data_IF_163336874236
#
_entry.id   IF_163336874236
#
_cell.length_a   1.000
_cell.length_b   1.000
_cell.length_c   1.000
_cell.angle_alpha   90.00
_cell.angle_beta   90.00
_cell.angle_gamma   90.00
#
_symmetry.space_group_name_H-M   'P 1'
#
loop_
_entity.id
_entity.type
_entity.pdbx_description
1 polymer ?
#
# COMPACT_ATOMS: atom_id res chain seq x y z
N UNK A 1 -21.77 6.82 47.20
CA UNK A 1 -21.36 6.03 45.96
C UNK A 1 -21.03 6.89 44.92
N UNK A 2 -19.51 6.89 45.00
CA UNK A 2 -19.19 7.73 43.34
C UNK A 2 -18.61 6.93 42.32
N UNK A 3 -18.95 6.39 41.45
CA UNK A 3 -18.41 5.17 40.53
C UNK A 3 -17.04 6.11 39.79
N UNK A 4 -15.83 5.60 40.02
CA UNK A 4 -14.69 5.96 39.50
C UNK A 4 -14.90 5.06 38.04
N UNK A 5 -14.96 6.23 36.92
CA UNK A 5 -14.79 5.13 35.25
C UNK A 5 -13.64 5.30 35.46
N UNK A 6 -12.53 3.79 35.34
CA UNK A 6 -11.88 3.49 35.13
C UNK A 6 -11.21 4.11 33.59
N UNK A 7 -10.55 4.88 33.63
CA UNK A 7 -9.92 5.49 32.33
C UNK A 7 -8.96 4.19 32.01
N UNK A 8 -9.40 3.36 31.09
CA UNK A 8 -8.44 2.63 30.31
C UNK A 8 -7.44 3.44 29.63
N UNK A 9 -6.02 3.17 30.33
CA UNK A 9 -4.71 3.56 29.37
C UNK A 9 -4.38 3.45 28.05
N UNK A 10 -4.70 4.72 27.31
CA UNK A 10 -4.35 4.79 25.99
C UNK A 10 -3.07 3.64 25.70
N UNK A 11 -2.91 2.61 24.58
CA UNK A 11 -2.38 1.53 24.44
C UNK A 11 -1.40 2.28 23.40
N UNK A 12 -0.16 2.30 23.89
CA UNK A 12 0.98 2.76 22.74
C UNK A 12 0.94 1.53 21.97
N UNK A 13 1.35 1.28 20.48
CA UNK A 13 1.72 0.18 19.95
C UNK A 13 2.97 0.77 19.48
N UNK A 14 4.02 -0.24 19.65
CA UNK A 14 5.62 0.17 19.35
C UNK A 14 6.02 -1.11 18.22
N UNK A 15 6.25 -0.26 17.19
CA UNK A 15 6.80 -1.03 16.25
C UNK A 15 8.16 -0.67 15.50
N UNK A 16 8.47 -1.86 15.28
CA UNK A 16 9.84 -2.41 14.55
C UNK A 16 9.92 -2.13 12.96
N UNK A 17 10.19 -0.77 12.43
CA UNK A 17 10.49 -1.09 11.02
C UNK A 17 11.81 -1.55 10.60
N UNK A 18 12.38 -2.87 10.09
CA UNK A 18 13.48 -3.34 9.66
C UNK A 18 13.30 -2.85 7.87
N UNK A 19 14.40 -2.18 7.23
CA UNK A 19 14.56 -2.51 6.39
C UNK A 19 15.29 -3.59 5.67
N UNK A 20 15.05 -3.98 4.56
CA UNK A 20 15.87 -5.11 3.99
C UNK A 20 16.13 -4.28 2.63
N UNK A 21 16.97 -4.13 2.23
CA UNK A 21 18.22 -3.39 1.52
C UNK A 21 18.16 -4.81 -0.04
N UNK A 22 17.61 -4.25 -1.16
CA UNK A 22 17.68 -4.77 -2.13
C UNK A 22 19.19 -5.58 -2.79
N UNK A 23 20.28 -6.28 -2.39
CA UNK A 23 21.49 -6.72 -2.75
C UNK A 23 21.96 -7.44 -1.97
N UNK A 24 21.80 -8.98 -2.55
CA UNK A 24 22.49 -9.87 -1.90
C UNK A 24 23.24 -10.23 -0.50
N UNK A 25 23.28 -9.48 0.37
CA UNK A 25 24.08 -9.43 1.41
C UNK A 25 22.94 -9.38 2.71
N UNK A 26 22.55 -10.51 3.43
CA UNK A 26 22.23 -10.93 4.24
C UNK A 26 23.35 -10.70 5.72
N UNK A 27 24.86 -10.76 5.10
CA UNK A 27 25.68 -10.01 5.76
C UNK A 27 25.20 -8.29 6.50
N UNK A 28 24.22 -7.94 6.19
CA UNK A 28 24.03 -6.38 6.97
C UNK A 28 22.54 -6.34 7.22
N UNK A 29 22.42 -7.30 8.51
CA UNK A 29 20.82 -7.24 8.95
C UNK A 29 21.49 -6.38 10.43
N UNK A 30 22.43 -5.67 10.26
CA UNK A 30 23.00 -5.11 11.51
C UNK A 30 23.47 -3.47 11.40
N UNK A 31 22.81 -2.91 9.96
CA UNK A 31 23.30 -1.12 10.05
C UNK A 31 22.32 -0.19 9.96
N UNK A 32 20.59 -0.24 9.62
CA UNK A 32 19.73 0.47 9.30
C UNK A 32 18.24 0.09 9.79
N UNK A 33 18.01 0.49 11.13
CA UNK A 33 16.60 -0.08 11.62
C UNK A 33 15.57 1.66 12.08
N UNK A 34 14.37 2.01 11.74
CA UNK A 34 13.57 3.16 12.38
C UNK A 34 12.71 2.52 13.27
N UNK A 35 12.94 2.70 14.45
CA UNK A 35 12.49 2.71 16.08
C UNK A 35 11.10 3.97 15.65
N UNK A 36 9.93 3.34 14.71
CA UNK A 36 8.75 3.90 15.16
C UNK A 36 7.52 4.06 16.19
N UNK A 37 7.81 4.45 16.96
CA UNK A 37 6.79 4.97 18.32
C UNK A 37 5.62 5.88 17.86
N UNK A 38 3.95 5.13 17.30
CA UNK A 38 3.21 5.58 17.04
C UNK A 38 2.53 5.49 18.17
N UNK A 39 1.52 6.45 18.35
CA UNK A 39 0.61 6.05 19.10
C UNK A 39 -0.90 6.15 18.75
N UNK A 40 -1.31 5.16 19.58
CA UNK A 40 -2.74 5.09 18.64
C UNK A 40 -3.73 5.84 19.24
N UNK A 41 -4.84 7.08 18.73
CA UNK A 41 -5.55 8.15 19.39
C UNK A 41 -6.42 7.90 20.07
N UNK A 42 -6.23 8.48 21.30
CA UNK A 42 -7.20 8.81 21.91
C UNK A 42 -7.87 10.19 22.23
N UNK A 43 -9.67 10.24 22.06
CA UNK A 43 -9.76 11.91 21.73
C UNK A 43 -8.95 12.98 21.75
N UNK A 44 -9.25 14.24 21.42
CA UNK A 44 -7.55 14.92 20.91
C UNK A 44 -7.23 15.87 21.76
N UNK A 45 -6.21 16.58 22.30
CA UNK A 45 -5.66 17.90 22.46
C UNK A 45 -4.84 17.97 21.44
N UNK A 46 -4.46 19.30 20.77
CA UNK A 46 -4.17 19.74 20.21
C UNK A 46 -2.12 19.49 20.64
N UNK A 47 -1.67 19.54 19.26
CA UNK A 47 0.08 19.84 19.29
C UNK A 47 0.78 18.37 19.45
N UNK A 48 1.54 17.83 18.75
CA UNK A 48 2.60 17.15 18.49
C UNK A 48 3.15 17.15 17.17
N UNK A 49 4.13 17.80 16.85
CA UNK A 49 4.66 18.10 15.57
C UNK A 49 6.04 16.93 16.00
N UNK A 50 5.94 15.46 14.90
CA UNK A 50 7.14 14.89 15.01
C UNK A 50 8.07 15.00 14.33
N UNK A 51 9.44 14.83 14.72
CA UNK A 51 10.92 15.45 14.09
C UNK A 51 11.71 14.22 13.92
N UNK A 52 12.28 13.90 12.73
CA UNK A 52 12.68 12.84 12.77
C UNK A 52 14.52 13.29 12.89
N UNK A 53 14.61 12.04 14.08
CA UNK A 53 16.43 12.43 14.47
C UNK A 53 17.21 11.72 13.34
N UNK A 54 17.97 12.54 12.74
CA UNK A 54 18.89 11.82 12.08
C UNK A 54 20.40 11.62 12.71
N UNK A 55 20.94 10.74 12.73
CA UNK A 55 22.78 11.04 13.28
C UNK A 55 23.62 11.03 12.21
N UNK A 56 24.71 11.69 12.08
CA UNK A 56 25.19 11.51 10.97
C UNK A 56 26.32 10.16 10.71
N UNK A 57 26.72 9.36 9.55
CA UNK A 57 27.40 8.42 9.02
C UNK A 57 28.88 8.70 8.71
N UNK A 58 29.77 8.11 8.99
CA UNK A 58 31.20 8.18 8.67
C UNK A 58 31.46 7.34 7.35
N UNK A 59 32.43 8.13 6.57
CA UNK A 59 32.39 7.87 4.73
C UNK A 59 33.17 6.52 4.86
N UNK A 60 32.91 5.74 3.44
CA UNK A 60 32.52 4.65 3.01
C UNK A 60 34.26 4.03 2.64
N UNK A 61 34.89 3.12 3.20
CA UNK A 61 36.36 2.37 2.32
C UNK A 61 36.03 2.11 0.96
N UNK A 62 36.82 2.01 -0.33
CA UNK A 62 36.42 1.05 -1.09
C UNK A 62 37.00 -0.47 -1.19
N UNK A 63 36.64 -1.30 -1.79
CA UNK A 63 36.93 -2.55 -2.74
C UNK A 63 38.02 -2.76 -3.13
N UNK A 64 38.84 -3.84 -3.66
CA UNK A 64 39.94 -3.65 -4.63
C UNK A 64 39.23 -4.09 -6.15
N UNK A 65 39.61 -3.83 -7.24
CA UNK A 65 39.26 -4.31 -8.52
C UNK A 65 40.24 -5.37 -9.24
N UNK A 66 39.36 -6.11 -9.39
CA UNK A 66 39.74 -7.81 -10.07
C UNK A 66 39.10 -7.61 -12.09
N UNK A 67 40.21 -7.62 -12.87
CA UNK A 67 40.17 -7.76 -14.19
C UNK A 67 40.17 -8.97 -14.77
N UNK A 68 39.29 -9.35 -15.55
CA UNK A 68 39.90 -10.36 -16.48
C UNK A 68 38.85 -11.40 -17.03
N UNK A 69 38.28 -11.48 -17.98
CA UNK A 69 38.09 -12.48 -19.11
C UNK A 69 38.00 -14.02 -19.22
N UNK A 70 36.67 -14.18 -19.40
CA UNK A 70 36.38 -15.62 -20.69
C UNK A 70 36.10 -16.76 -20.21
N UNK A 71 34.91 -17.67 -20.82
CA UNK A 71 34.70 -18.89 -21.15
C UNK A 71 34.89 -20.21 -20.04
N UNK A 72 34.04 -20.81 -19.87
CA UNK A 72 32.79 -21.73 -19.12
C UNK A 72 33.29 -22.98 -19.97
N UNK A 73 32.99 -24.11 -19.85
CA UNK A 73 32.26 -24.41 -18.29
C UNK A 73 33.41 -26.05 -17.59
N UNK A 74 34.58 -26.23 -16.52
CA UNK A 74 34.02 -27.00 -15.75
C UNK A 74 34.21 -27.03 -13.94
N UNK A 75 33.13 -27.17 -13.66
CA UNK A 75 33.56 -27.35 -12.02
C UNK A 75 34.45 -27.64 -11.25
N UNK A 76 34.84 -26.54 -10.02
CA UNK A 76 35.86 -27.02 -9.40
C UNK A 76 34.87 -27.63 -8.42
N UNK A 77 36.04 -28.12 -6.86
CA UNK A 77 35.10 -28.68 -5.54
C UNK A 77 35.19 -27.53 -4.96
N UNK A 78 34.22 -27.69 -4.31
CA UNK A 78 33.78 -26.45 -2.99
C UNK A 78 35.20 -26.32 -2.03
N UNK A 79 35.81 -24.89 -1.77
CA UNK A 79 36.37 -24.26 -1.15
C UNK A 79 36.63 -25.10 0.55
N UNK A 80 37.81 -25.37 1.09
CA UNK A 80 37.30 -25.53 2.75
C UNK A 80 36.86 -24.26 3.39
N UNK A 81 35.89 -24.93 4.36
CA UNK A 81 35.00 -24.32 5.47
C UNK A 81 35.82 -22.98 6.29
N UNK A 82 35.24 -21.92 5.64
CA UNK A 82 35.35 -20.26 6.28
C UNK A 82 34.61 -20.94 7.45
N UNK A 83 35.21 -21.26 8.76
CA UNK A 83 34.83 -21.11 10.52
C UNK A 83 33.74 -19.76 10.04
N UNK A 84 32.66 -20.16 10.39
CA UNK A 84 31.51 -19.23 10.80
C UNK A 84 32.19 -18.04 12.20
N UNK A 85 32.29 -16.91 11.51
CA UNK A 85 32.66 -16.04 12.92
C UNK A 85 31.25 -15.43 13.43
N UNK A 86 31.36 -15.23 15.00
CA UNK A 86 29.91 -15.14 15.46
C UNK A 86 28.86 -14.44 15.00
N UNK A 87 27.81 -14.36 15.06
CA UNK A 87 26.82 -14.07 14.54
C UNK A 87 26.78 -12.95 15.47
N UNK A 88 26.56 -11.51 15.52
CA UNK A 88 26.13 -10.75 16.05
C UNK A 88 24.73 -10.96 16.41
N UNK A 89 24.74 -10.50 17.64
CA UNK A 89 23.27 -10.76 18.29
C UNK A 89 21.85 -10.02 17.02
N UNK A 90 20.59 -10.98 16.66
CA UNK A 90 19.77 -10.42 15.92
C UNK A 90 19.21 -9.20 15.92
N UNK A 91 18.57 -8.38 15.71
CA UNK A 91 17.69 -7.60 15.98
C UNK A 91 16.62 -7.68 16.68
N UNK A 92 16.32 -9.00 16.93
CA UNK A 92 15.17 -9.91 17.32
C UNK A 92 16.16 -10.21 19.13
N UNK A 93 17.34 -10.06 19.60
CA UNK A 93 18.17 -10.53 20.79
C UNK A 93 19.19 -9.32 21.12
N UNK A 94 18.21 -8.18 20.61
CA UNK A 94 18.78 -6.47 21.52
C UNK A 94 18.02 -6.44 22.97
N UNK A 95 17.28 -6.92 23.04
CA UNK A 95 16.29 -6.68 24.43
C UNK A 95 15.57 -5.77 24.57
N UNK A 96 14.97 -5.45 23.02
CA UNK A 96 14.54 -3.97 23.22
C UNK A 96 13.05 -4.79 23.59
N UNK A 97 12.56 -4.36 24.99
CA UNK A 97 11.74 -4.68 25.50
C UNK A 97 10.45 -3.96 25.01
N UNK A 98 9.35 -4.69 25.04
CA UNK A 98 8.06 -3.94 24.70
C UNK A 98 7.47 -3.70 22.48
N UNK A 99 8.81 -4.39 22.30
CA UNK A 99 8.29 -4.49 20.72
C UNK A 99 7.20 -5.24 20.30
N UNK A 100 5.37 -4.98 19.91
CA UNK A 100 4.85 -5.93 19.40
C UNK A 100 4.85 -6.64 18.15
N UNK A 101 5.35 -5.57 17.08
CA UNK A 101 5.58 -6.14 15.79
C UNK A 101 6.74 -5.85 15.57
N UNK A 102 7.43 -6.77 14.33
CA UNK A 102 8.33 -5.82 13.35
C UNK A 102 7.95 -6.68 11.83
N UNK A 103 8.20 -4.82 11.32
CA UNK A 103 7.41 -4.89 10.22
C UNK A 103 8.70 -4.70 9.26
N UNK A 104 8.68 -5.56 8.26
CA UNK A 104 9.56 -5.73 6.75
C UNK A 104 9.40 -4.56 5.73
N UNK A 105 10.01 -4.33 5.03
CA UNK A 105 9.97 -3.80 3.51
C UNK A 105 11.19 -3.28 3.01
N UNK A 106 11.36 -3.28 1.83
CA UNK A 106 12.06 -2.59 0.67
C UNK A 106 12.23 -1.61 0.95
N UNK A 107 13.65 -0.56 0.83
CA UNK A 107 14.17 0.97 0.51
C UNK A 107 13.45 1.56 0.00
N UNK A 108 12.79 1.15 -0.94
CA UNK A 108 11.46 1.68 -2.31
C UNK A 108 10.28 1.45 -1.74
N UNK A 109 9.74 1.12 -0.76
CA UNK A 109 8.32 0.72 -0.44
C UNK A 109 7.63 2.08 0.65
N UNK A 110 7.12 2.17 0.56
CA UNK A 110 6.46 3.45 0.81
C UNK A 110 4.88 3.04 2.07
N UNK A 111 5.27 3.23 2.93
CA UNK A 111 4.25 2.97 3.74
C UNK A 111 2.91 4.03 4.47
N UNK A 112 1.67 3.67 4.65
CA UNK A 112 0.99 4.91 5.52
C UNK A 112 0.65 3.91 6.89
N UNK A 113 1.59 4.62 7.57
CA UNK A 113 1.56 4.24 9.45
C UNK A 113 0.51 3.84 9.79
N UNK A 114 -0.84 4.76 10.20
CA UNK A 114 -1.53 4.85 10.67
C UNK A 114 -2.30 3.71 10.25
N UNK A 115 -2.85 3.56 8.70
CA UNK A 115 -3.43 2.75 8.01
C UNK A 115 -2.43 0.79 8.71
N UNK A 116 -1.07 0.68 8.88
CA UNK A 116 -0.40 -0.30 9.59
C UNK A 116 -0.66 -0.34 10.56
N UNK A 117 -0.89 0.64 11.39
CA UNK A 117 -0.79 0.36 12.93
C UNK A 117 -2.21 -0.27 13.28
N UNK A 118 -3.72 0.53 12.63
CA UNK A 118 -5.10 0.04 12.47
C UNK A 118 -5.15 -1.31 11.98
N UNK A 119 -4.55 -1.81 11.14
CA UNK A 119 -4.44 -3.22 10.45
C UNK A 119 -3.95 -3.77 11.59
N UNK A 120 -2.98 -4.03 12.00
CA UNK A 120 -2.24 -4.23 13.27
C UNK A 120 -2.37 -4.41 14.71
N UNK A 121 -3.53 -3.67 14.85
CA UNK A 121 -4.46 -3.77 16.16
C UNK A 121 -5.81 -4.46 16.05
N UNK A 122 -5.81 -5.27 14.67
CA UNK A 122 -7.14 -6.21 15.32
C UNK A 122 -6.75 -7.67 15.60
N UNK A 123 -5.11 -7.46 15.41
CA UNK A 123 -4.38 -8.78 15.63
C UNK A 123 -3.81 -9.17 17.29
N UNK A 124 -4.11 -10.10 17.95
CA UNK A 124 -3.50 -10.27 19.12
C UNK A 124 -1.99 -10.46 19.22
N UNK A 125 -1.02 -9.69 19.49
CA UNK A 125 0.51 -9.51 19.41
C UNK A 125 1.00 -10.59 20.11
N UNK A 126 0.35 -11.20 20.87
CA UNK A 126 0.90 -12.26 21.79
C UNK A 126 0.85 -13.56 20.88
N UNK A 127 0.30 -13.61 20.00
CA UNK A 127 -0.13 -15.20 19.16
C UNK A 127 1.09 -14.46 18.04
N UNK A 128 1.23 -15.89 17.23
CA UNK A 128 2.20 -16.03 16.15
C UNK A 128 1.34 -15.59 15.27
N UNK A 129 1.86 -14.20 14.33
CA UNK A 129 1.20 -14.19 12.68
C UNK A 129 1.89 -13.34 12.15
N UNK A 130 2.03 -14.02 10.87
CA UNK A 130 2.90 -13.56 9.83
C UNK A 130 1.53 -13.23 8.63
N UNK A 131 1.87 -11.54 8.54
CA UNK A 131 0.76 -10.40 7.75
C UNK A 131 1.58 -9.63 6.85
N UNK A 132 0.31 -10.05 5.28
CA UNK A 132 1.49 -9.07 4.48
C UNK A 132 -0.10 -9.61 3.00
N UNK A 133 0.98 -9.57 1.98
CA UNK A 133 -0.21 -9.83 0.72
C UNK A 133 0.99 -10.28 -0.10
N UNK A 134 0.36 -10.93 -0.93
CA UNK A 134 0.85 -11.48 -2.51
C UNK A 134 1.30 -10.43 -3.06
N UNK A 135 1.72 -10.70 -4.28
CA UNK A 135 1.84 -9.96 -5.75
C UNK A 135 0.88 -9.78 -6.44
N UNK A 136 0.33 -8.58 -6.72
CA UNK A 136 -0.74 -8.21 -7.58
C UNK A 136 -0.18 -9.35 -9.33
N UNK A 137 1.05 -9.89 -9.68
CA UNK A 137 1.28 -10.41 -10.93
C UNK A 137 1.10 -12.28 -10.58
N UNK A 138 0.24 -12.73 -10.96
CA UNK A 138 -0.06 -13.62 -11.12
C UNK A 138 1.27 -14.81 -11.34
N UNK A 139 2.08 -14.26 -12.22
CA UNK A 139 3.33 -15.20 -12.81
C UNK A 139 4.21 -14.53 -11.69
N UNK A 140 4.40 -13.62 -10.78
CA UNK A 140 5.28 -14.04 -10.05
C UNK A 140 4.32 -14.47 -8.72
N UNK A 141 3.42 -14.68 -8.27
CA UNK A 141 2.88 -15.95 -7.55
C UNK A 141 3.30 -17.33 -8.01
N UNK A 142 3.05 -18.07 -9.37
CA UNK A 142 2.90 -19.20 -9.50
C UNK A 142 4.90 -19.51 -9.76
N UNK A 143 5.66 -18.68 -9.40
CA UNK A 143 6.73 -18.89 -9.58
C UNK A 143 7.45 -19.34 -8.43
N UNK A 144 7.22 -17.71 -7.67
CA UNK A 144 7.37 -17.83 -6.14
C UNK A 144 6.19 -19.06 -5.25
N UNK A 145 5.56 -18.22 -4.78
CA UNK A 145 4.32 -19.02 -4.02
C UNK A 145 3.03 -17.96 -3.85
N UNK A 146 1.84 -18.17 -3.51
CA UNK A 146 0.82 -17.47 -3.16
C UNK A 146 0.73 -18.14 -1.79
N UNK A 147 1.47 -18.53 -0.93
CA UNK A 147 1.54 -18.86 0.32
C UNK A 147 2.16 -17.28 0.97
N UNK A 148 2.94 -16.80 0.05
CA UNK A 148 4.39 -15.99 0.97
C UNK A 148 3.21 -14.33 0.87
N UNK A 149 4.41 -13.22 2.03
CA UNK A 149 3.52 -12.17 1.52
C UNK A 149 5.24 -11.70 0.86
N UNK A 150 4.93 -10.64 0.13
CA UNK A 150 6.12 -10.51 -0.87
C UNK A 150 7.07 -9.16 0.01
N UNK A 151 8.39 -9.55 0.09
CA UNK A 151 9.23 -8.22 0.44
C UNK A 151 9.06 -6.92 0.53
N UNK A 152 8.77 -6.80 -0.95
CA UNK A 152 8.60 -5.46 -1.23
C UNK A 152 7.37 -4.57 -1.08
N UNK A 153 6.05 -5.72 -0.61
CA UNK A 153 4.91 -5.34 -0.89
C UNK A 153 4.76 -4.65 0.80
N UNK A 154 6.24 -5.47 1.79
CA UNK A 154 6.03 -4.86 3.20
C UNK A 154 5.35 -6.46 4.15
N UNK A 155 5.68 -6.23 4.81
CA UNK A 155 4.91 -7.70 5.97
C UNK A 155 5.57 -7.22 7.23
N UNK A 156 4.26 -8.01 8.33
CA UNK A 156 4.50 -7.61 9.75
C UNK A 156 4.45 -9.56 10.33
N UNK A 157 5.57 -9.13 10.99
CA UNK A 157 5.43 -10.82 11.71
C UNK A 157 5.54 -10.04 13.55
N UNK A 158 4.18 -10.91 13.82
CA UNK A 158 4.66 -10.54 15.59
C UNK A 158 5.55 -10.62 16.70
N UNK A 159 5.84 -10.48 17.83
CA UNK A 159 6.92 -10.73 18.56
C UNK A 159 7.28 -12.36 18.87
N UNK A 160 6.16 -13.08 19.24
CA UNK A 160 6.57 -14.07 19.79
C UNK A 160 7.33 -14.94 18.25
N UNK A 161 6.62 -14.74 17.14
CA UNK A 161 6.77 -15.51 16.21
C UNK A 161 8.58 -15.23 15.74
N UNK A 162 8.90 -13.32 15.51
CA UNK A 162 9.81 -13.47 15.53
C UNK A 162 11.09 -13.64 16.09
N UNK A 163 10.92 -14.19 18.06
CA UNK A 163 11.85 -14.32 18.55
C UNK A 163 12.17 -16.20 18.37
N UNK A 164 11.31 -17.00 18.00
CA UNK A 164 10.82 -17.74 17.50
C UNK A 164 12.02 -18.31 16.57
N UNK A 165 11.35 -17.35 15.27
CA UNK A 165 12.20 -17.34 13.84
C UNK A 165 13.75 -17.42 14.39
N UNK A 166 14.14 -16.13 14.86
CA UNK A 166 15.67 -15.79 15.30
C UNK A 166 16.42 -16.76 15.51
N UNK A 167 15.84 -18.20 16.37
CA UNK A 167 16.43 -19.33 16.56
C UNK A 167 16.31 -20.46 15.83
N UNK A 168 16.11 -20.28 15.37
CA UNK A 168 15.94 -21.47 13.52
C UNK A 168 16.32 -21.20 12.90
N UNK A 169 16.68 -19.61 12.39
CA UNK A 169 16.73 -19.08 11.28
C UNK A 169 18.28 -19.69 10.04
N UNK A 170 19.35 -19.76 10.66
CA UNK A 170 20.64 -19.76 9.99
C UNK A 170 20.68 -21.46 9.87
N UNK A 171 20.29 -22.63 10.51
CA UNK A 171 19.65 -23.54 10.73
C UNK A 171 18.59 -23.78 9.20
N UNK A 172 17.33 -23.24 8.72
CA UNK A 172 16.68 -23.12 8.19
C UNK A 172 16.84 -22.80 6.63
N UNK A 173 17.82 -21.53 7.10
CA UNK A 173 18.09 -20.91 5.68
C UNK A 173 19.23 -21.91 4.83
N UNK A 174 19.68 -22.76 5.55
CA UNK A 174 20.37 -23.92 4.63
C UNK A 174 19.92 -25.08 4.09
N UNK A 175 18.61 -24.99 4.12
CA UNK A 175 17.71 -25.86 3.66
C UNK A 175 16.90 -25.15 2.43
N UNK A 176 17.14 -23.78 2.30
CA UNK A 176 16.41 -23.27 1.04
C UNK A 176 17.23 -22.62 0.33
N UNK A 177 18.69 -22.71 -0.18
CA UNK A 177 19.29 -22.07 -0.97
C UNK A 177 19.28 -21.79 -2.32
N UNK A 178 18.40 -22.57 -2.62
CA UNK A 178 17.62 -22.67 -3.93
C UNK A 178 16.46 -21.73 -4.30
N UNK A 179 16.06 -21.47 -3.43
CA UNK A 179 14.50 -19.73 -3.17
C UNK A 179 15.03 -18.85 -3.91
N UNK A 180 14.78 -18.13 -4.55
CA UNK A 180 15.44 -17.06 -5.15
C UNK A 180 14.60 -15.67 -4.08
N UNK A 181 14.77 -15.03 -3.68
CA UNK A 181 14.59 -13.59 -2.81
C UNK A 181 14.61 -14.10 -1.10
N UNK A 182 14.53 -12.78 -0.36
CA UNK A 182 14.86 -13.20 1.28
C UNK A 182 13.85 -13.57 1.60
N UNK A 183 12.47 -12.88 0.76
CA UNK A 183 11.19 -13.06 1.36
C UNK A 183 11.05 -14.39 1.30
N UNK A 184 10.79 -15.05 0.00
CA UNK A 184 10.79 -16.84 -0.22
C UNK A 184 11.11 -17.75 0.92
N UNK A 185 12.88 -17.43 1.24
CA UNK A 185 13.45 -17.74 1.83
C UNK A 185 12.51 -17.96 3.46
N UNK A 186 12.55 -16.80 3.92
CA UNK A 186 11.87 -16.24 5.71
C UNK A 186 10.48 -16.69 5.41
N UNK A 187 9.57 -16.98 4.63
CA UNK A 187 8.36 -17.45 4.24
C UNK A 187 7.82 -18.97 4.24
N UNK A 188 9.30 -19.48 3.82
CA UNK A 188 9.57 -21.21 3.82
C UNK A 188 10.19 -21.44 5.22
N UNK A 189 10.88 -20.63 6.10
CA UNK A 189 10.99 -20.42 7.22
C UNK A 189 9.76 -20.51 8.88
N UNK A 190 9.22 -19.48 8.15
CA UNK A 190 7.93 -19.57 9.24
C UNK A 190 6.81 -20.48 8.58
N UNK A 191 6.95 -20.97 6.98
CA UNK A 191 5.92 -22.15 6.80
C UNK A 191 7.22 -23.48 8.03
N UNK A 192 8.16 -23.57 8.35
CA UNK A 192 7.97 -25.16 8.91
C UNK A 192 8.20 -24.57 10.19
N UNK A 193 7.92 -23.55 11.02
CA UNK A 193 7.39 -23.23 12.09
C UNK A 193 5.83 -23.38 12.14
N UNK A 194 5.10 -23.99 11.47
CA UNK A 194 3.43 -24.51 11.17
C UNK A 194 2.71 -22.98 10.89
N UNK A 195 3.18 -21.79 10.99
CA UNK A 195 2.33 -20.34 10.17
C UNK A 195 2.06 -20.26 9.01
N UNK A 196 1.65 -19.99 8.29
CA UNK A 196 0.78 -19.66 7.49
C UNK A 196 0.50 -18.42 7.44
N UNK A 197 0.62 -17.57 5.96
CA UNK A 197 0.20 -15.96 5.84
C UNK A 197 -1.11 -15.73 6.34
N UNK A 198 -0.95 -14.86 6.55
CA UNK A 198 -2.88 -14.20 6.85
C UNK A 198 -2.66 -12.98 6.22
N UNK A 199 -3.34 -12.80 5.18
CA UNK A 199 -3.44 -11.93 3.82
C UNK A 199 -4.13 -10.60 4.32
N UNK A 200 -3.50 -9.50 4.29
CA UNK A 200 -4.31 -7.88 3.94
C UNK A 200 -3.96 -7.53 3.08
N UNK A 201 -4.77 -7.07 2.36
CA UNK A 201 -4.92 -6.81 0.43
C UNK A 201 -4.36 -5.19 0.62
N UNK A 202 -4.22 -4.99 1.49
CA UNK A 202 -3.23 -3.14 1.37
C UNK A 202 -2.35 -3.32 1.36
N UNK A 203 -1.24 -4.24 1.76
CA UNK A 203 0.18 -4.45 0.78
C UNK A 203 0.20 -4.42 -0.26
N UNK A 204 1.11 -3.77 -1.02
CA UNK A 204 0.98 -3.66 -2.59
C UNK A 204 2.55 -3.85 -2.81
N UNK A 205 2.89 -5.15 -3.50
CA UNK A 205 3.92 -5.33 -3.65
C UNK A 205 4.48 -4.62 -5.35
N UNK A 206 3.55 -4.12 -5.92
CA UNK A 206 3.40 -3.52 -7.91
C UNK A 206 4.05 -4.22 -8.38
N UNK A 207 3.96 -5.51 -8.60
CA UNK A 207 4.64 -6.05 -9.49
C UNK A 207 4.30 -6.19 -11.02
N UNK A 208 4.23 -4.73 -11.49
CA UNK A 208 3.43 -3.61 -12.68
C UNK A 208 4.27 -3.06 -13.53
N UNK A 209 4.46 -2.55 -14.67
CA UNK A 209 5.05 -1.39 -15.26
C UNK A 209 3.76 -0.66 -15.79
N UNK A 210 4.59 0.41 -16.04
CA UNK A 210 3.89 1.78 -16.92
C UNK A 210 3.16 2.60 -15.87
N UNK A 211 1.94 2.97 -16.34
CA UNK A 211 1.13 3.87 -15.13
C UNK A 211 0.21 3.04 -14.38
N UNK A 212 0.33 3.21 -12.99
CA UNK A 212 -0.17 2.54 -11.79
C UNK A 212 -1.85 3.17 -12.06
N UNK A 213 -2.41 4.23 -12.70
CA UNK A 213 -3.55 5.22 -12.66
C UNK A 213 -4.67 3.85 -12.37
N UNK A 214 -5.12 2.91 -12.84
CA UNK A 214 -5.91 1.87 -12.69
C UNK A 214 -6.38 1.18 -11.74
N UNK A 215 -4.81 0.62 -10.91
CA UNK A 215 -4.80 0.10 -9.78
C UNK A 215 -5.08 0.97 -8.44
N UNK A 216 -4.74 2.40 -8.53
CA UNK A 216 -4.89 3.47 -7.50
C UNK A 216 -6.17 3.63 -7.69
N UNK A 217 -7.13 4.00 -8.78
CA UNK A 217 -8.44 4.41 -8.87
C UNK A 217 -9.22 3.59 -8.63
N UNK A 218 -8.98 1.91 -8.38
CA UNK A 218 -9.83 0.57 -8.23
C UNK A 218 -8.94 0.08 -6.70
N UNK A 219 -8.85 0.81 -5.90
CA UNK A 219 -8.59 0.23 -4.81
C UNK A 219 -9.03 -0.49 -3.85
N UNK A 220 -9.05 -1.94 -3.42
CA UNK A 220 -10.19 -2.61 -2.58
C UNK A 220 -10.46 -1.42 -1.29
N UNK A 221 -11.79 -1.82 -0.49
CA UNK A 221 -11.98 -1.11 0.54
C UNK A 221 -11.20 -1.76 1.58
N UNK A 222 -10.00 -2.31 2.03
CA UNK A 222 -8.88 -2.34 2.59
C UNK A 222 -8.00 -1.17 2.62
N UNK A 223 -7.93 -0.76 3.87
CA UNK A 223 -7.08 0.57 4.33
C UNK A 223 -5.41 -0.22 3.46
N UNK A 224 -5.03 1.09 2.54
CA UNK A 224 -4.01 1.23 1.81
C UNK A 224 -3.07 0.76 3.01
N UNK A 225 -2.10 -0.11 2.83
CA UNK A 225 -0.75 0.06 3.77
C UNK A 225 0.23 -0.21 3.13
N UNK A 226 1.02 0.16 2.19
CA UNK A 226 2.23 -0.02 1.67
C UNK A 226 2.15 0.26 -0.32
N UNK A 227 2.63 0.85 -0.89
CA UNK A 227 3.30 0.70 -2.20
C UNK A 227 4.38 0.60 -2.56
N UNK A 228 5.11 -0.27 -3.31
CA UNK A 228 6.67 -0.55 -3.42
C UNK A 228 6.43 -0.04 -4.98
N UNK A 229 8.05 0.10 -5.06
CA UNK A 229 7.96 0.15 -6.78
C UNK A 229 7.67 1.59 -7.47
N UNK A 230 7.35 2.80 -6.61
CA UNK A 230 6.68 3.67 -7.34
C UNK A 230 8.36 4.39 -8.10
N UNK A 231 9.59 4.04 -7.72
CA UNK A 231 10.40 4.83 -8.40
C UNK A 231 10.90 4.32 -9.84
N UNK A 232 10.08 2.92 -10.15
CA UNK A 232 10.44 2.37 -11.77
C UNK A 232 8.85 3.10 -12.66
N UNK A 233 7.70 2.99 -11.81
CA UNK A 233 6.33 3.03 -12.68
C UNK A 233 6.48 4.95 -13.00
N UNK A 234 5.27 4.61 -13.94
CA UNK A 234 4.90 6.12 -14.48
C UNK A 234 4.85 6.82 -13.10
N UNK A 235 4.84 8.19 -13.34
CA UNK A 235 4.66 9.33 -11.91
C UNK A 235 3.16 9.48 -11.74
N UNK A 236 2.78 8.89 -10.53
CA UNK A 236 1.11 9.00 -10.19
C UNK A 236 0.25 10.64 -10.48
N UNK A 237 1.01 11.42 -10.57
CA UNK A 237 0.42 12.58 -10.95
C UNK A 237 1.04 13.13 -11.97
N UNK A 238 0.24 14.18 -12.83
CA UNK A 238 0.52 14.62 -13.92
C UNK A 238 1.66 15.31 -13.60
N UNK A 239 2.49 16.17 -14.73
CA UNK A 239 3.03 17.23 -14.18
C UNK A 239 4.04 17.00 -13.01
N UNK A 240 3.97 16.13 -12.42
CA UNK A 240 5.00 15.91 -11.32
C UNK A 240 6.21 14.55 -11.60
N UNK A 241 7.36 14.95 -10.78
CA UNK A 241 8.05 13.67 -10.70
C UNK A 241 7.70 13.06 -9.74
N UNK A 242 8.38 11.47 -9.92
CA UNK A 242 8.29 10.67 -8.80
C UNK A 242 7.54 10.86 -7.38
N UNK A 243 9.06 11.41 -6.66
CA UNK A 243 8.92 11.78 -5.34
C UNK A 243 8.12 12.96 -5.43
N UNK A 244 7.85 14.33 -6.02
CA UNK A 244 6.62 15.05 -5.89
C UNK A 244 5.65 13.94 -5.90
N UNK A 245 5.30 13.46 -6.54
CA UNK A 245 4.08 12.64 -6.40
C UNK A 245 3.55 11.88 -5.39
N UNK A 246 4.80 10.83 -4.99
CA UNK A 246 4.00 10.73 -3.62
C UNK A 246 4.47 11.63 -2.38
N UNK A 247 4.88 12.59 -2.70
CA UNK A 247 4.93 13.77 -1.71
C UNK A 247 3.76 14.47 -1.74
N UNK A 248 2.76 14.75 -2.73
CA UNK A 248 1.53 14.90 -3.09
C UNK A 248 0.50 14.09 -2.67
N UNK A 249 0.84 12.83 -2.57
CA UNK A 249 -0.11 11.45 -2.46
C UNK A 249 -0.42 11.84 -0.75
N UNK A 250 0.75 12.02 -0.34
CA UNK A 250 1.32 11.89 1.19
C UNK A 250 0.15 13.50 1.70
N UNK A 251 -0.04 14.45 0.78
CA UNK A 251 -1.23 15.43 1.49
C UNK A 251 -2.39 14.92 1.86
N UNK A 252 -3.14 13.84 1.29
CA UNK A 252 -4.49 13.45 1.39
C UNK A 252 -4.08 12.12 2.55
N UNK A 253 -3.29 11.51 2.45
CA UNK A 253 -2.60 10.71 3.27
C UNK A 253 -2.84 11.14 4.77
N UNK A 254 -2.10 12.68 5.39
CA UNK A 254 -1.75 13.30 6.45
C UNK A 254 -3.70 13.76 6.44
N UNK A 255 -4.54 14.19 5.98
CA UNK A 255 -5.69 14.73 6.25
C UNK A 255 -7.02 13.46 6.30
N UNK A 256 -6.58 12.33 5.86
CA UNK A 256 -7.14 11.24 6.01
C UNK A 256 -6.95 9.80 5.67
N UNK A 257 -6.28 9.21 6.41
CA UNK A 257 -5.48 8.09 6.04
C UNK A 257 -6.15 6.67 5.98
N UNK A 258 -7.19 6.69 6.37
CA UNK A 258 -8.09 5.12 6.51
C UNK A 258 -8.87 5.81 4.81
N UNK A 259 -9.07 6.69 4.41
CA UNK A 259 -10.06 7.10 3.09
C UNK A 259 -9.01 6.96 1.79
N UNK A 260 -7.82 6.97 2.26
CA UNK A 260 -6.64 7.32 0.37
C UNK A 260 -7.11 6.16 0.04
N UNK A 261 -7.64 6.26 -1.52
CA UNK A 261 -7.56 5.69 -2.42
C UNK A 261 -8.84 4.55 -2.47
N UNK A 262 -9.65 5.07 -1.42
CA UNK A 262 -11.08 4.35 -0.99
C UNK A 262 -11.71 4.71 -2.68
N UNK A 263 -12.65 3.39 -2.92
CA UNK A 263 -13.26 4.22 -3.89
C UNK A 263 -14.58 4.34 -3.93
N UNK A 264 -14.96 5.31 -4.27
CA UNK A 264 -16.69 5.85 -4.06
C UNK A 264 -17.19 5.98 -5.56
N UNK A 265 -18.31 5.00 -5.43
CA UNK A 265 -18.75 5.55 -7.02
C UNK A 265 -20.47 6.07 -6.32
N UNK A 266 -20.68 7.30 -7.08
CA UNK A 266 -21.68 8.38 -7.32
C UNK A 266 -22.53 7.84 -8.65
N UNK A 267 -23.89 8.00 -8.44
CA UNK A 267 -24.59 8.46 -10.19
C UNK A 267 -24.98 9.65 -10.03
N UNK A 268 -24.94 10.55 -11.07
CA UNK A 268 -26.05 11.52 -11.33
C UNK A 268 -27.27 11.13 -12.64
N UNK A 269 -28.67 10.86 -12.29
CA UNK A 269 -29.01 10.86 -12.67
C UNK A 269 -29.77 11.70 -14.04
N UNK A 270 -29.58 13.32 -13.37
CA UNK A 270 -30.18 14.40 -13.86
C UNK A 270 -29.20 14.45 -15.30
N UNK A 271 -28.12 14.19 -15.44
CA UNK A 271 -26.91 14.36 -16.38
C UNK A 271 -26.77 13.74 -17.15
N UNK A 272 -27.08 11.81 -16.65
CA UNK A 272 -26.76 10.79 -16.90
C UNK A 272 -25.33 10.34 -17.40
N UNK A 273 -24.37 10.76 -15.98
CA UNK A 273 -23.61 10.34 -15.42
C UNK A 273 -22.45 9.39 -14.55
N UNK A 274 -21.59 8.86 -14.54
CA UNK A 274 -21.12 7.60 -13.38
C UNK A 274 -20.19 8.71 -12.73
N UNK A 275 -19.84 8.78 -11.45
CA UNK A 275 -18.60 9.40 -10.96
C UNK A 275 -18.23 8.58 -10.44
N UNK A 276 -16.83 7.82 -10.57
CA UNK A 276 -15.49 7.17 -9.45
C UNK A 276 -14.99 8.01 -8.94
N UNK A 277 -14.85 8.14 -7.52
CA UNK A 277 -13.67 8.93 -6.62
C UNK A 277 -12.94 8.01 -6.07
N UNK A 278 -11.60 7.94 -6.11
CA UNK A 278 -10.69 7.63 -5.41
C UNK A 278 -9.83 8.55 -4.64
N UNK A 279 -10.56 8.20 -3.26
CA UNK A 279 -10.22 9.99 -2.72
C UNK A 279 -8.44 9.93 -2.52
N UNK A 280 -8.29 11.10 -2.35
CA UNK A 280 -6.83 11.51 -1.93
C UNK A 280 -6.06 11.56 -3.29
N UNK A 281 -6.48 11.12 -4.30
CA UNK A 281 -6.07 10.40 -5.54
C UNK A 281 -6.67 11.30 -7.57
N UNK A 282 -7.38 10.42 -7.53
CA UNK A 282 -8.92 10.76 -9.04
C UNK A 282 -9.41 11.37 -8.84
N UNK A 283 -10.43 11.73 -9.63
CA UNK A 283 -11.74 11.30 -9.93
C UNK A 283 -12.69 11.06 -11.42
N UNK A 284 -12.60 10.00 -12.14
CA UNK A 284 -13.40 9.83 -13.42
C UNK A 284 -14.53 10.22 -13.47
N UNK A 285 -15.18 10.84 -14.43
CA UNK A 285 -16.53 10.95 -14.97
C UNK A 285 -16.83 10.63 -15.88
N UNK A 286 -17.32 9.86 -16.18
CA UNK A 286 -17.87 8.72 -16.95
C UNK A 286 -19.39 9.28 -17.93
N UNK A 287 -19.21 9.62 -18.93
CA UNK A 287 -20.73 9.65 -19.64
C UNK A 287 -21.54 7.95 -19.70
N UNK A 288 -22.98 8.12 -19.40
CA UNK A 288 -23.98 7.13 -19.10
C UNK A 288 -23.73 6.84 -17.80
N UNK A 289 -24.81 5.95 -17.67
CA UNK A 289 -24.87 4.87 -15.79
C UNK A 289 -24.01 3.47 -16.03
N UNK A 290 -22.92 3.60 -15.87
CA UNK A 290 -22.00 2.47 -15.87
C UNK A 290 -22.74 1.37 -14.87
N UNK A 291 -22.27 0.29 -15.75
CA UNK A 291 -22.64 -0.88 -14.10
C UNK A 291 -21.36 -0.53 -13.18
N UNK A 292 -22.02 -0.64 -12.09
CA UNK A 292 -21.32 -0.93 -10.67
C UNK A 292 -20.19 -1.46 -10.70
N UNK A 293 -19.92 -3.22 -11.20
CA UNK A 293 -19.01 -4.58 -10.81
C UNK A 293 -17.92 -3.48 -11.80
N UNK A 294 -18.62 -3.23 -13.33
CA UNK A 294 -17.67 -2.76 -14.25
C UNK A 294 -16.62 -1.76 -14.42
N UNK A 295 -17.34 -0.89 -13.10
CA UNK A 295 -16.42 0.57 -12.35
C UNK A 295 -15.69 0.15 -11.85
N UNK A 296 -15.75 -1.34 -10.79
CA UNK A 296 -15.05 -1.73 -9.93
C UNK A 296 -13.42 -2.47 -10.37
N UNK A 297 -13.77 -2.63 -11.61
CA UNK A 297 -12.30 -3.29 -11.92
C UNK A 297 -11.14 -2.30 -12.49
N UNK A 298 -10.50 -2.90 -12.10
CA UNK A 298 -9.17 -1.90 -12.44
C UNK A 298 -9.23 -1.75 -14.01
N UNK A 299 -9.03 -0.54 -14.82
CA UNK A 299 -8.32 0.03 -16.22
C UNK A 299 -6.93 -0.90 -16.26
N UNK A 300 -6.67 -1.52 -17.53
CA UNK A 300 -5.42 -1.56 -17.38
C UNK A 300 -4.63 -0.45 -18.08
N UNK A 301 -4.51 0.23 -17.57
CA UNK A 301 -3.09 1.77 -17.96
C UNK A 301 -1.95 1.09 -17.63
N UNK A 302 -1.79 -0.32 -16.98
CA UNK A 302 -0.12 -0.83 -16.50
C UNK A 302 -0.26 -2.11 -17.07
N UNK A 303 1.43 -2.40 -17.41
CA UNK A 303 1.68 -3.55 -17.78
C UNK A 303 2.39 -4.62 -17.11
N UNK A 304 1.96 -6.18 -17.45
CA UNK A 304 2.95 -7.13 -16.68
C UNK A 304 4.37 -6.80 -16.26
N UNK A 305 4.94 -7.25 -15.17
CA UNK A 305 6.14 -7.22 -14.77
C UNK A 305 7.22 -8.10 -15.83
N UNK A 306 6.91 -8.77 -16.31
CA UNK A 306 7.51 -9.36 -16.95
C UNK A 306 7.75 -8.94 -18.74
N UNK A 307 8.42 -8.51 -19.25
CA UNK A 307 8.30 -8.10 -20.57
C UNK A 307 8.07 -9.14 -21.94
N UNK A 308 8.15 -10.55 -21.33
CA UNK A 308 8.26 -12.02 -21.87
C UNK A 308 8.16 -12.85 -21.16
N UNK A 309 6.24 -13.53 -21.21
CA UNK A 309 6.66 -14.08 -20.00
C UNK A 309 5.33 -15.39 -20.69
N UNK A 310 5.05 -16.30 -20.44
CA UNK A 310 4.27 -17.84 -20.59
C UNK A 310 3.37 -17.24 -20.66
N UNK A 311 2.08 -17.64 -21.74
CA UNK A 311 0.92 -16.83 -22.30
C UNK A 311 -0.06 -17.91 -21.04
N UNK A 312 -0.08 -16.98 -19.80
CA UNK A 312 -0.28 -17.09 -18.99
C UNK A 312 -2.25 -16.50 -19.03
N UNK A 313 -3.51 -17.21 -18.96
CA UNK A 313 -4.18 -16.72 -19.03
C UNK A 313 -4.87 -15.87 -18.45
N UNK A 314 -4.18 -15.47 -17.40
CA UNK A 314 -4.45 -14.26 -16.42
C UNK A 314 -3.61 -14.01 -15.92
N UNK A 315 -3.06 -12.59 -15.93
CA UNK A 315 -2.05 -12.11 -15.48
C UNK A 315 -1.64 -11.72 -14.00
N UNK A 316 -2.65 -11.24 -13.72
CA UNK A 316 -3.30 -10.39 -12.38
C UNK A 316 -4.33 -11.24 -11.59
N UNK A 317 -4.00 -11.22 -10.37
CA UNK A 317 -4.54 -11.82 -9.29
C UNK A 317 -5.97 -10.97 -8.73
N UNK A 318 -6.61 -10.43 -9.76
CA UNK A 318 -7.62 -9.23 -9.64
C UNK A 318 -8.22 -8.52 -10.87
N UNK A 319 -9.66 -8.21 -10.53
CA UNK A 319 -10.52 -7.75 -11.99
C UNK A 319 -9.80 -6.75 -12.77
N UNK A 320 -9.70 -7.16 -14.41
CA UNK A 320 -9.52 -5.65 -15.39
C UNK A 320 -10.27 -5.30 -15.62
N UNK A 321 -10.55 -4.27 -16.36
CA UNK A 321 -11.45 -3.73 -17.64
C UNK A 321 -10.67 -3.14 -19.08
N UNK A 322 -11.12 -3.15 -19.91
CA UNK A 322 -10.41 -2.67 -20.95
C UNK A 322 -9.93 -1.35 -20.72
N UNK A 323 -8.73 -1.02 -21.69
CA UNK A 323 -8.45 0.57 -21.44
C UNK A 323 -8.65 1.27 -22.90
N UNK A 324 -9.84 1.53 -23.05
CA UNK A 324 -10.05 2.21 -24.94
C UNK A 324 -8.63 3.27 -25.66
N UNK A 325 -8.63 2.28 -26.67
CA UNK A 325 -7.62 3.04 -27.48
C UNK A 325 -7.86 4.45 -27.89
N UNK A 326 -8.78 4.82 -28.03
CA UNK A 326 -9.69 5.69 -28.53
C UNK A 326 -9.84 6.40 -26.77
N UNK A 327 -9.19 7.99 -27.07
CA UNK A 327 -9.17 8.62 -25.94
C UNK A 327 -10.51 9.32 -25.76
N UNK A 328 -11.26 9.75 -26.49
CA UNK A 328 -12.77 10.03 -26.21
C UNK A 328 -13.99 9.02 -26.05
N UNK A 329 -13.13 8.06 -25.97
CA UNK A 329 -14.07 6.52 -24.83
C UNK A 329 -13.63 6.49 -23.25
N UNK A 330 -12.47 7.07 -23.37
CA UNK A 330 -12.30 7.20 -22.25
C UNK A 330 -13.02 8.24 -20.96
N UNK A 331 -12.92 7.83 -19.84
CA UNK A 331 -13.26 9.01 -18.91
C UNK A 331 -13.04 10.48 -18.90
N UNK A 332 -13.48 11.38 -18.29
CA UNK A 332 -12.91 12.71 -18.46
C UNK A 332 -12.16 12.55 -16.25
N UNK A 333 -10.61 13.13 -16.20
CA UNK A 333 -10.28 12.73 -15.44
C UNK A 333 -9.69 13.87 -14.37
N UNK A 334 -10.02 13.87 -12.98
CA UNK A 334 -9.40 14.83 -12.37
C UNK A 334 -8.65 14.27 -11.16
N UNK A 335 -7.02 15.17 -10.92
CA UNK A 335 -5.92 14.31 -10.44
C UNK A 335 -6.54 15.61 -9.22
N UNK A 336 -5.83 15.33 -7.29
CA UNK A 336 -6.09 15.83 -6.91
C UNK A 336 -4.88 17.06 -6.65
N UNK A 337 -5.89 18.39 -6.61
CA UNK A 337 -4.97 19.62 -6.64
C UNK A 337 -4.96 19.99 -4.98
N UNK A 338 -5.33 19.66 -4.12
CA UNK A 338 -5.49 20.47 -3.03
C UNK A 338 -6.49 20.12 -1.62
N UNK A 339 -6.05 19.42 -0.61
CA UNK A 339 -6.74 18.92 0.59
C UNK A 339 -6.46 20.16 1.56
N UNK A 340 -7.42 19.65 2.63
CA UNK A 340 -7.56 20.48 3.67
C UNK A 340 -8.82 19.67 5.16
N UNK A 341 -7.97 19.71 6.16
CA UNK A 341 -9.02 19.25 7.39
C UNK A 341 -9.61 20.11 7.99
N UNK A 342 -10.64 20.28 8.15
CA UNK A 342 -11.18 21.43 8.60
C UNK A 342 -11.78 20.37 10.09
N UNK A 343 -12.83 21.15 11.10
CA UNK A 343 -13.06 20.73 12.36
C UNK A 343 -14.51 19.97 12.25
N UNK A 344 -13.95 18.92 11.74
CA UNK A 344 -15.07 17.34 11.88
C UNK A 344 -15.55 17.15 9.98
N UNK A 345 -14.84 17.72 8.98
CA UNK A 345 -15.22 17.80 7.66
C UNK A 345 -13.92 18.10 7.12
N UNK A 346 -13.44 16.96 6.16
CA UNK A 346 -12.21 17.33 5.34
C UNK A 346 -12.95 17.55 3.72
N UNK A 347 -11.60 18.55 2.92
CA UNK A 347 -12.82 18.67 1.39
C UNK A 347 -11.67 18.22 0.56
N UNK A 348 -11.99 17.63 -0.36
CA UNK A 348 -10.69 17.28 -1.24
C UNK A 348 -10.78 18.45 -2.54
N UNK A 349 -9.84 19.16 -3.57
CA UNK A 349 -10.12 19.41 -5.02
C UNK A 349 -9.44 18.56 -6.29
N UNK A 350 -10.09 18.48 -7.08
CA UNK A 350 -8.97 17.70 -8.08
C UNK A 350 -9.68 18.71 -9.40
N UNK A 351 -8.40 18.77 -9.70
CA UNK A 351 -8.26 19.62 -10.79
C UNK A 351 -8.52 18.76 -12.50
N UNK A 352 -9.40 19.21 -13.32
CA UNK A 352 -9.08 18.31 -14.93
C UNK A 352 -7.84 18.50 -15.00
N UNK A 353 -7.67 16.83 -15.92
CA UNK A 353 -6.24 16.86 -16.67
C UNK A 353 -6.60 16.73 -18.25
N UNK A 354 -6.38 17.66 -18.86
CA UNK A 354 -6.58 17.86 -20.44
C UNK A 354 -5.55 17.02 -21.21
N UNK A 355 -5.81 16.37 -21.93
CA UNK A 355 -5.18 15.21 -22.43
C UNK A 355 -5.43 15.03 -24.32
N UNK A 356 -6.93 15.56 -23.96
CA UNK A 356 -7.69 15.45 -25.61
C UNK A 356 -8.85 16.70 -25.92
N UNK A 357 -8.53 17.15 -27.28
CA UNK A 357 -9.64 17.81 -27.03
C UNK A 357 -11.37 16.88 -27.57
N UNK A 358 -11.91 15.89 -27.09
CA UNK A 358 -12.73 15.42 -27.54
C UNK A 358 -14.29 16.34 -27.01
N UNK A 359 -15.26 16.31 -27.98
CA UNK A 359 -16.96 16.31 -27.88
C UNK A 359 -17.04 16.06 -26.66
N UNK A 360 -17.85 16.45 -25.74
CA UNK A 360 -18.33 16.20 -24.69
C UNK A 360 -19.91 16.30 -24.32
N UNK A 361 -20.78 15.71 -23.12
CA UNK A 361 -21.74 16.25 -23.08
C UNK A 361 -21.62 17.66 -22.47
N UNK A 362 -22.56 18.66 -22.48
CA UNK A 362 -22.58 20.03 -21.67
C UNK A 362 -22.18 20.15 -20.36
N UNK A 363 -22.88 18.85 -19.35
CA UNK A 363 -22.76 18.68 -18.41
C UNK A 363 -21.13 18.55 -17.93
N UNK A 364 -20.48 17.79 -18.80
CA UNK A 364 -18.99 17.54 -18.58
C UNK A 364 -18.14 18.84 -19.30
N UNK A 365 -18.59 18.55 -20.72
CA UNK A 365 -17.87 20.06 -21.60
C UNK A 365 -16.63 20.65 -20.70
N UNK A 366 -17.43 21.69 -20.19
CA UNK A 366 -17.02 22.78 -19.49
C UNK A 366 -16.81 22.62 -17.83
N UNK A 367 -16.62 21.22 -17.56
CA UNK A 367 -16.25 20.98 -15.76
C UNK A 367 -14.74 20.60 -15.93
N UNK A 368 -13.90 22.13 -14.50
CA UNK A 368 -13.18 22.20 -14.87
C UNK A 368 -12.48 21.21 -12.98
N UNK A 369 -13.35 21.59 -12.34
CA UNK A 369 -12.80 21.25 -10.58
C UNK A 369 -14.04 20.55 -10.41
N UNK A 370 -13.61 19.49 -9.67
CA UNK A 370 -14.36 18.34 -8.42
C UNK A 370 -13.86 18.30 -7.16
N UNK A 371 -14.65 19.07 -5.94
CA UNK A 371 -14.94 18.98 -4.59
C UNK A 371 -15.75 17.89 -4.18
N UNK A 372 -14.59 17.39 -3.71
CA UNK A 372 -15.57 16.47 -2.64
C UNK A 372 -15.24 16.75 -0.66
N UNK A 373 -16.39 16.60 -0.28
CA UNK A 373 -16.44 16.76 1.27
C UNK A 373 -16.78 15.45 1.80
N UNK A 374 -16.04 14.90 2.66
CA UNK A 374 -16.53 13.74 3.60
C UNK A 374 -16.44 14.03 5.26
N UNK A 375 -16.87 13.13 6.11
CA UNK A 375 -16.19 13.24 7.40
C UNK A 375 -14.68 12.23 7.62
N UNK A 376 -14.18 12.68 8.24
CA UNK A 376 -12.76 11.55 8.42
C UNK A 376 -13.42 10.23 8.78
N UNK A 377 -12.67 9.40 7.84
CA UNK A 377 -12.95 8.12 8.32
C UNK A 377 -12.44 7.48 9.71
N UNK A 378 -12.89 6.92 10.80
CA UNK A 378 -12.34 6.74 11.95
C UNK A 378 -12.48 5.03 11.49
N UNK A 379 -11.48 4.22 11.68
CA UNK A 379 -10.89 3.17 11.90
C UNK A 379 -11.39 2.64 13.20
N UNK A 380 -12.12 2.18 13.40
CA UNK A 380 -12.17 1.80 14.93
C UNK A 380 -11.08 0.62 15.52
N UNK A 381 -9.98 0.85 16.06
CA UNK A 381 -8.93 0.46 16.46
C UNK A 381 -9.55 -1.00 16.87
N UNK A 382 -8.83 -1.99 17.02
CA UNK A 382 -9.35 -3.73 17.53
C UNK A 382 -10.85 -4.07 17.43
N UNK A 383 -11.46 -3.41 16.59
CA UNK A 383 -12.65 -4.65 16.11
C UNK A 383 -12.19 -4.46 14.50
N UNK A 384 -12.73 -5.99 14.26
CA UNK A 384 -12.63 -6.61 12.81
C UNK A 384 -14.20 -6.17 12.16
N UNK A 385 -14.07 -4.51 11.71
CA UNK A 385 -15.60 -4.18 11.12
C UNK A 385 -15.38 -4.66 9.78
N UNK A 386 -16.58 -5.01 9.50
CA UNK A 386 -17.23 -5.12 8.34
C UNK A 386 -16.83 -3.87 7.00
N UNK A 387 -16.11 -4.12 5.99
CA UNK A 387 -16.21 -3.31 5.64
C UNK A 387 -16.80 -2.86 4.86
N UNK A 388 -17.42 -1.54 4.72
CA UNK A 388 -18.80 -1.09 3.71
C UNK A 388 -18.46 0.24 2.92
N UNK A 389 -18.31 -0.11 1.49
CA UNK A 389 -18.40 1.06 0.58
C UNK A 389 -19.39 2.26 1.16
N UNK A 390 -18.71 3.43 1.17
CA UNK A 390 -19.13 4.57 1.32
C UNK A 390 -20.28 5.03 0.28
N UNK A 391 -21.70 5.83 0.21
CA UNK A 391 -22.33 6.40 -0.34
C UNK A 391 -21.81 7.99 -0.61
N UNK A 392 -22.29 8.25 -1.84
CA UNK A 392 -21.98 10.02 -2.08
C UNK A 392 -23.37 10.62 -3.20
N UNK A 393 -23.64 11.81 -2.52
CA UNK A 393 -24.38 12.52 -3.21
C UNK A 393 -23.81 13.61 -4.24
N UNK A 394 -24.29 13.77 -5.25
CA UNK A 394 -23.88 15.19 -6.23
C UNK A 394 -24.79 16.01 -6.03
N UNK A 395 -24.38 17.38 -5.81
CA UNK A 395 -25.22 18.75 -4.75
C UNK A 395 -25.36 19.31 -6.34
N UNK A 396 -25.56 19.02 -7.20
CA UNK A 396 -25.12 19.42 -8.57
C UNK A 396 -24.43 20.41 -9.01
N UNK A 397 -23.93 20.14 -10.03
CA UNK A 397 -22.95 20.67 -11.19
C UNK A 397 -23.21 22.05 -10.94
N UNK A 398 -22.32 22.99 -10.60
CA UNK A 398 -22.43 24.50 -10.84
C UNK A 398 -21.65 24.87 -11.72
N UNK A 399 -21.95 24.67 -13.27
CA UNK A 399 -20.76 25.24 -14.73
C UNK A 399 -20.16 24.38 -14.94
N UNK A 400 -19.31 25.05 -14.10
CA UNK A 400 -17.66 24.87 -14.30
C UNK A 400 -17.09 23.95 -13.38
N UNK A 401 -17.64 23.44 -12.16
CA UNK A 401 -17.60 22.50 -10.80
C UNK A 401 -18.45 22.08 -10.51
N UNK A 402 -18.12 20.37 -10.19
CA UNK A 402 -19.01 19.42 -9.85
C UNK A 402 -18.57 19.32 -8.23
N UNK A 403 -19.93 19.48 -7.09
CA UNK A 403 -19.51 19.37 -5.37
C UNK A 403 -20.14 18.04 -5.06
N UNK A 404 -19.52 17.00 -4.84
CA UNK A 404 -19.73 15.70 -4.11
C UNK A 404 -19.28 15.40 -2.62
N UNK A 405 -20.39 14.80 -1.57
CA UNK A 405 -20.54 14.27 -0.33
C UNK A 405 -20.04 13.04 -0.43
N UNK A 406 -19.38 12.46 0.72
CA UNK A 406 -18.89 11.24 0.62
C UNK A 406 -20.00 10.89 2.22
N UNK A 407 -20.95 10.42 2.39
CA UNK A 407 -21.14 9.43 3.72
C UNK A 407 -21.45 8.24 3.50
N UNK A 408 -21.52 7.59 4.98
CA UNK A 408 -21.94 6.16 5.37
C UNK A 408 -23.59 6.10 4.51
N UNK A 409 -23.49 4.87 3.58
CA UNK A 409 -24.65 4.58 3.15
C UNK A 409 -25.62 4.10 4.51
N UNK A 410 -27.02 4.30 4.16
CA UNK A 410 -28.35 3.49 5.21
C UNK A 410 -28.34 2.59 5.22
N UNK A 411 -28.99 1.88 6.09
CA UNK A 411 -28.64 0.18 5.98
C UNK A 411 -29.00 -0.42 5.19
N UNK A 412 -29.82 -0.29 4.06
CA UNK A 412 -30.51 -0.70 2.83
C UNK A 412 -30.42 0.29 1.59
N UNK A 413 -29.36 1.52 2.04
CA UNK A 413 -29.30 2.34 1.12
C UNK A 413 -27.94 0.84 -0.39
N UNK A 414 -28.49 1.51 -1.59
CA UNK A 414 -27.68 0.01 -2.88
C UNK A 414 -27.32 1.79 -3.38
N UNK A 415 -25.65 1.53 -3.74
CA UNK A 415 -25.25 2.54 -5.06
C UNK A 415 -25.79 1.87 -6.19
N UNK A 416 -26.66 2.86 -6.87
CA UNK A 416 -27.58 2.58 -7.64
C UNK A 416 -27.64 3.75 -8.54
N UNK A 417 -28.15 2.95 -9.78
CA UNK A 417 -28.56 3.49 -11.22
C UNK A 417 -30.22 4.40 -11.52
N UNK A 418 -30.61 4.07 -10.47
CA UNK A 418 -31.83 4.25 -10.18
C UNK A 418 -32.78 4.16 -8.52
N UNK A 419 -32.79 5.06 -8.21
CA UNK A 419 -32.91 5.48 -6.55
C UNK A 419 -33.72 4.28 -6.35
#
# INVERSE_FOLDING_TARGET
>A
MRNSVAKLPARRLKLLLILLFTTSTFYLLNRHHILLNLHCPSPPTPTSDLFLHTSPLPPPHHPPQLSGTSSSPSHPPPPPSLAASPSSPSVFDRGETDVRWFVFGDDDTVFVPENLVGVLSKYDHEKWYYIGCNSESSEQNLRMTFGMAYGGGGFAISSPLARALSRVLDSCLMRYPHLYGSDHRISSCIFELGIELTREPGFHQLDVRGDLFGLLTAHPLSPLISLHHLEIVEPIFPRKNRTEAVQHLFKAVRADPGRILQQTVCYDHSSNLTVSVAWGYAVQVFEGHLLLPDILAAQRSFTPWRRRGINIPSQYVFDTRDYPQDPCKRPVVFFLEDVASGTGRIWSKYRRNNSHSCSRPDAIENLKDVKVFSKKLQHNAGLAMVLRRDCCDIIHPVKKSMVIDIRHCGINELIAMNP
#
